data_IF_602296882197
#
_entry.id   IF_602296882197
#
_cell.length_a   1.000
_cell.length_b   1.000
_cell.length_c   1.000
_cell.angle_alpha   90.00
_cell.angle_beta   90.00
_cell.angle_gamma   90.00
#
_symmetry.space_group_name_H-M   'P 1'
#
loop_
_entity.id
_entity.type
_entity.pdbx_description
1 polymer ?
#
# COMPACT_ATOMS: atom_id res chain seq x y z
N UNK A 1 6.64 19.96 4.60
CA UNK A 1 6.37 20.91 5.29
C UNK A 1 4.84 20.99 6.06
N UNK A 2 4.16 21.99 4.84
CA UNK A 2 3.01 22.58 5.34
C UNK A 2 1.94 21.61 5.30
N UNK A 3 2.36 20.23 4.24
CA UNK A 3 1.42 19.16 4.41
C UNK A 3 1.45 18.45 5.90
N UNK A 4 2.80 18.33 6.44
CA UNK A 4 2.56 17.18 7.20
C UNK A 4 2.63 17.92 8.86
N UNK A 5 2.69 19.50 8.51
CA UNK A 5 2.02 20.46 9.49
C UNK A 5 0.42 20.41 10.09
N UNK A 6 -0.03 20.37 8.89
CA UNK A 6 -1.79 20.19 8.94
C UNK A 6 -1.92 18.83 8.94
N UNK A 7 -1.20 17.78 8.58
CA UNK A 7 -1.52 16.32 9.07
C UNK A 7 -1.56 16.43 10.87
N UNK A 8 -0.42 16.78 11.22
CA UNK A 8 -0.40 16.59 12.90
C UNK A 8 -0.99 17.34 13.80
N UNK A 9 -1.88 18.47 13.30
CA UNK A 9 -2.82 19.03 13.83
C UNK A 9 -4.15 18.81 13.63
N UNK A 10 -4.42 17.33 13.02
CA UNK A 10 -5.62 17.37 12.79
C UNK A 10 -5.84 16.79 14.38
N UNK A 11 -6.59 16.45 15.42
CA UNK A 11 -7.29 16.05 16.30
C UNK A 11 -7.38 14.28 16.49
N UNK A 12 -7.24 13.64 15.53
CA UNK A 12 -7.77 12.12 15.02
C UNK A 12 -6.25 11.35 15.60
N UNK A 13 -6.69 10.29 15.77
CA UNK A 13 -5.65 9.26 16.51
C UNK A 13 -4.09 9.02 15.52
N UNK A 14 -2.69 8.78 15.03
CA UNK A 14 -1.99 8.87 14.42
C UNK A 14 -2.54 7.66 13.25
N UNK A 15 -2.90 6.34 14.18
CA UNK A 15 -3.55 5.19 13.23
C UNK A 15 -4.76 5.54 12.14
N UNK A 16 -5.63 6.61 12.62
CA UNK A 16 -6.72 6.90 11.87
C UNK A 16 -6.57 7.70 10.52
N UNK A 17 -5.16 8.50 10.68
CA UNK A 17 -5.17 9.10 9.43
C UNK A 17 -4.59 8.43 9.09
N UNK A 18 -3.18 7.24 9.26
CA UNK A 18 -2.74 6.53 8.44
C UNK A 18 -3.68 5.68 7.38
N UNK A 19 -4.75 4.93 8.06
CA UNK A 19 -5.87 4.49 7.55
C UNK A 19 -6.58 5.23 6.44
N UNK A 20 -6.32 6.64 6.92
CA UNK A 20 -6.97 7.10 5.30
C UNK A 20 -5.99 7.33 4.40
N UNK A 21 -4.48 7.86 4.61
CA UNK A 21 -3.64 7.46 4.06
C UNK A 21 -3.62 6.79 2.79
N UNK A 22 -3.75 5.12 3.52
CA UNK A 22 -3.61 4.06 2.65
C UNK A 22 -4.50 3.95 2.32
N UNK A 23 -6.37 4.63 2.48
CA UNK A 23 -7.33 4.17 1.76
C UNK A 23 -7.10 4.87 0.70
N UNK A 24 -6.64 6.01 0.55
CA UNK A 24 -6.38 7.15 -0.51
C UNK A 24 -5.03 6.35 -0.97
N UNK A 25 -3.95 5.95 -1.06
CA UNK A 25 -3.40 5.14 -2.17
C UNK A 25 -3.94 3.71 -2.65
N UNK A 26 -5.15 3.48 -2.12
CA UNK A 26 -5.70 2.08 -2.72
C UNK A 26 -6.72 3.07 -3.75
N UNK A 27 -7.34 3.81 -3.66
CA UNK A 27 -7.50 4.66 -4.53
C UNK A 27 -6.73 5.17 -5.50
N UNK A 28 -5.92 5.95 -5.24
CA UNK A 28 -4.62 6.61 -6.18
C UNK A 28 -4.52 4.92 -7.17
N UNK A 29 -4.02 4.08 -6.86
CA UNK A 29 -3.18 2.58 -6.96
C UNK A 29 -4.30 2.19 -7.94
N UNK A 30 -5.32 1.98 -7.99
CA UNK A 30 -6.10 1.84 -8.65
C UNK A 30 -6.59 2.45 -10.19
N UNK A 31 -5.64 3.55 -10.44
CA UNK A 31 -5.62 4.16 -11.40
C UNK A 31 -3.95 4.47 -11.95
N UNK A 32 -2.94 4.63 -11.08
CA UNK A 32 -1.70 4.51 -11.05
C UNK A 32 -0.77 2.94 -11.43
N UNK A 33 0.45 3.13 -12.24
CA UNK A 33 0.92 2.09 -11.54
C UNK A 33 2.05 2.54 -10.65
N UNK A 34 2.84 1.38 -9.86
CA UNK A 34 3.36 1.15 -8.45
C UNK A 34 4.56 2.33 -8.59
N UNK A 35 5.43 2.78 -9.57
CA UNK A 35 6.55 3.15 -9.38
C UNK A 35 6.16 4.67 -9.33
N UNK A 36 5.45 5.77 -10.77
CA UNK A 36 4.48 6.58 -11.25
C UNK A 36 3.96 7.02 -9.82
N UNK A 37 3.26 6.12 -9.06
CA UNK A 37 2.35 6.56 -7.91
C UNK A 37 3.79 7.23 -6.91
N UNK A 38 4.35 5.82 -6.57
CA UNK A 38 5.45 6.18 -5.40
C UNK A 38 5.98 7.50 -5.76
N UNK A 39 6.70 7.96 -6.99
CA UNK A 39 7.96 8.83 -7.12
C UNK A 39 6.34 10.34 -6.71
N UNK A 40 5.39 9.91 -7.08
CA UNK A 40 4.44 11.30 -6.80
C UNK A 40 3.78 11.55 -5.21
N UNK A 41 3.78 10.74 -4.84
CA UNK A 41 3.11 10.84 -3.25
C UNK A 41 3.81 10.72 -2.08
N UNK A 42 5.55 9.90 -2.43
CA UNK A 42 6.21 9.68 -1.69
C UNK A 42 7.01 11.17 -0.61
N UNK A 43 7.32 12.23 -1.63
CA UNK A 43 7.93 13.50 -1.19
C UNK A 43 7.27 14.02 0.04
N UNK A 44 6.00 13.73 -0.29
CA UNK A 44 5.02 14.44 0.62
C UNK A 44 4.44 13.50 1.58
N UNK A 45 3.62 12.46 1.65
CA UNK A 45 3.36 11.43 2.85
C UNK A 45 4.50 10.54 3.82
N UNK A 46 5.58 10.47 3.28
CA UNK A 46 6.62 9.97 4.34
C UNK A 46 7.42 11.21 5.08
N UNK A 47 7.39 12.42 5.30
CA UNK A 47 7.81 13.20 5.99
C UNK A 47 6.36 13.42 6.95
N UNK A 48 5.16 12.98 6.37
CA UNK A 48 4.14 13.71 7.48
C UNK A 48 4.12 12.18 7.98
N UNK A 49 4.67 10.86 7.40
CA UNK A 49 4.09 9.89 8.10
C UNK A 49 5.29 9.64 9.55
N UNK A 50 6.17 10.38 9.24
CA UNK A 50 7.43 10.43 10.46
C UNK A 50 6.99 11.36 11.18
N UNK A 51 6.37 12.47 10.90
CA UNK A 51 5.86 13.40 11.72
C UNK A 51 4.70 12.65 12.69
N UNK A 52 4.47 11.43 12.39
CA UNK A 52 3.03 11.02 13.09
C UNK A 52 3.99 10.17 14.01
N UNK A 53 5.14 9.59 13.95
CA UNK A 53 6.01 8.67 14.60
C UNK A 53 5.97 7.56 14.20
N UNK A 54 5.62 6.93 13.20
CA UNK A 54 5.82 5.38 12.38
C UNK A 54 7.04 5.86 12.09
N UNK A 55 7.57 4.12 11.99
CA UNK A 55 8.66 3.56 11.49
C UNK A 55 9.24 3.88 9.90
N UNK A 56 9.92 4.34 9.43
CA UNK A 56 9.76 4.93 7.97
C UNK A 56 9.84 3.19 7.06
N UNK A 57 10.97 2.00 8.34
CA UNK A 57 10.82 0.84 7.31
C UNK A 57 9.24 0.04 7.07
N UNK A 58 8.75 0.29 8.08
CA UNK A 58 7.14 -0.37 8.45
C UNK A 58 6.95 0.45 7.14
N UNK A 59 6.41 1.32 7.55
CA UNK A 59 5.66 2.21 6.29
C UNK A 59 6.12 2.27 4.84
N UNK A 60 7.31 1.75 4.73
CA UNK A 60 8.03 1.62 3.11
C UNK A 60 7.34 0.16 3.18
N UNK A 61 7.01 -0.78 4.20
CA UNK A 61 6.62 -2.33 3.07
C UNK A 61 5.50 -1.95 3.24
N UNK A 62 4.28 -1.26 4.19
CA UNK A 62 3.13 -1.33 3.92
C UNK A 62 2.26 -0.68 2.73
N UNK A 63 3.25 0.45 2.35
CA UNK A 63 3.27 1.08 0.84
C UNK A 63 3.44 0.27 -0.29
N UNK A 64 4.49 -0.76 -0.04
CA UNK A 64 4.92 -1.67 -1.37
C UNK A 64 4.02 -2.67 -0.89
N UNK A 65 3.12 -3.04 -0.13
CA UNK A 65 1.90 -4.41 0.06
C UNK A 65 0.88 -3.67 -0.49
N UNK A 66 0.74 -2.30 -0.30
CA UNK A 66 -0.43 -1.66 -0.86
C UNK A 66 -0.25 -1.63 -2.54
N UNK A 67 0.40 -1.56 -2.86
CA UNK A 67 1.05 -1.29 -4.11
C UNK A 67 0.70 -2.53 -5.33
N UNK A 68 1.08 -3.60 -4.48
CA UNK A 68 0.67 -4.72 -5.33
C UNK A 68 -0.73 -5.38 -5.12
N UNK A 69 -1.27 -4.77 -4.15
CA UNK A 69 -2.67 -4.63 -4.10
C UNK A 69 -3.62 -4.21 -4.85
N UNK A 70 -3.08 -2.82 -5.27
CA UNK A 70 -3.78 -2.15 -6.58
C UNK A 70 -3.34 -2.88 -7.89
N UNK A 71 -2.21 -3.20 -8.08
CA UNK A 71 -2.52 -3.83 -9.74
C UNK A 71 -2.85 -4.93 -9.44
N UNK A 72 -3.52 -6.05 -9.02
CA UNK A 72 -4.43 -6.90 -8.66
C UNK A 72 -6.17 -6.53 -8.90
N UNK A 73 -6.17 -5.25 -8.14
CA UNK A 73 -7.56 -4.81 -8.26
C UNK A 73 -8.34 -3.91 -9.42
N UNK A 74 -9.46 -3.98 -9.99
CA UNK A 74 -9.88 -3.20 -10.64
C UNK A 74 -10.08 -1.92 -9.66
N UNK A 75 -10.42 -0.97 -10.91
CA UNK A 75 -10.37 -0.66 -12.46
C UNK A 75 -9.44 -0.75 -13.72
N UNK A 76 -8.05 -0.50 -13.03
CA UNK A 76 -6.97 -0.80 -13.89
C UNK A 76 -6.61 -2.38 -14.19
N UNK A 77 -6.12 -2.88 -12.40
CA UNK A 77 -6.16 -4.10 -12.79
C UNK A 77 -4.32 -4.63 -13.43
N UNK A 78 -4.11 -4.02 -13.53
CA UNK A 78 -2.87 -4.20 -14.54
C UNK A 78 -2.46 -5.53 -14.86
N UNK A 79 -2.20 -5.92 -13.64
CA UNK A 79 -1.61 -7.60 -13.73
C UNK A 79 -2.51 -8.56 -14.68
N UNK A 80 -4.02 -7.62 -14.62
CA UNK A 80 -4.94 -9.25 -14.81
C UNK A 80 -4.88 -8.71 -16.42
N UNK A 81 -4.56 -7.57 -16.98
CA UNK A 81 -4.83 -7.04 -17.99
C UNK A 81 -3.46 -8.27 -19.15
N UNK A 82 -2.33 -7.85 -18.53
CA UNK A 82 -0.98 -8.68 -18.74
C UNK A 82 -1.28 -9.96 -18.91
N UNK A 83 -2.23 -10.66 -18.17
CA UNK A 83 -2.61 -12.19 -18.12
C UNK A 83 -3.96 -12.45 -19.48
N UNK A 84 -4.28 -11.15 -19.54
CA UNK A 84 -5.49 -11.44 -20.15
C UNK A 84 -4.82 -11.39 -22.28
N UNK A 85 -4.37 -10.16 -22.15
CA UNK A 85 -2.99 -9.80 -23.05
C UNK A 85 -2.32 -11.44 -23.58
N UNK A 86 -1.95 -12.48 -22.91
CA UNK A 86 -1.33 -13.45 -22.94
C UNK A 86 -2.43 -14.76 -23.34
N UNK A 87 -3.24 -14.74 -23.03
CA UNK A 87 -4.40 -15.67 -23.14
C UNK A 87 -5.64 -15.16 -23.26
N UNK A 88 -5.94 -14.53 -24.82
CA UNK A 88 -7.59 -13.91 -24.89
C UNK A 88 -8.21 -14.47 -24.81
N UNK A 89 -8.31 -16.06 -24.84
CA UNK A 89 -9.32 -17.10 -24.79
C UNK A 89 -10.20 -17.04 -23.08
N UNK A 90 -9.67 -15.94 -21.89
CA UNK A 90 -10.13 -16.42 -21.26
C UNK A 90 -10.41 -14.69 -20.77
N UNK A 91 -12.06 -14.94 -20.29
CA UNK A 91 -12.47 -13.47 -20.40
C UNK A 91 -12.17 -12.59 -19.08
N UNK A 92 -11.65 -11.23 -19.21
CA UNK A 92 -10.99 -10.33 -17.99
C UNK A 92 -11.91 -10.78 -17.19
N UNK A 93 -13.24 -10.82 -16.75
CA UNK A 93 -13.93 -10.82 -15.48
C UNK A 93 -13.59 -12.29 -15.01
N UNK A 94 -13.18 -13.13 -15.67
CA UNK A 94 -13.28 -14.20 -14.93
C UNK A 94 -11.47 -14.56 -14.27
N UNK A 95 -10.87 -13.96 -15.02
CA UNK A 95 -9.56 -13.53 -14.23
C UNK A 95 -9.45 -12.49 -13.11
N UNK A 96 -10.52 -11.37 -13.23
CA UNK A 96 -10.89 -10.48 -11.92
C UNK A 96 -11.53 -11.60 -10.93
N UNK A 97 -12.55 -12.17 -11.34
CA UNK A 97 -13.17 -13.32 -9.84
C UNK A 97 -12.25 -14.30 -9.32
N UNK A 98 -11.23 -14.83 -9.82
CA UNK A 98 -10.07 -15.64 -9.70
C UNK A 98 -9.38 -15.11 -9.00
N UNK A 99 -8.96 -13.93 -9.03
CA UNK A 99 -7.75 -13.29 -8.11
C UNK A 99 -8.35 -13.05 -6.58
N UNK A 100 -9.41 -13.01 -6.49
CA UNK A 100 -10.55 -12.06 -5.19
C UNK A 100 -10.18 -13.00 -3.75
N UNK A 101 -9.90 -14.73 -3.84
CA UNK A 101 -8.94 -15.28 -2.91
C UNK A 101 -7.56 -14.79 -2.62
N UNK A 102 -6.97 -14.19 -3.84
CA UNK A 102 -5.45 -13.59 -3.59
C UNK A 102 -5.81 -11.97 -2.96
N UNK A 103 -6.92 -11.63 -3.02
CA UNK A 103 -7.06 -9.98 -2.61
C UNK A 103 -7.60 -10.40 -1.04
N UNK A 104 -8.13 -11.39 -0.84
CA UNK A 104 -8.91 -11.31 0.49
C UNK A 104 -7.59 -11.50 1.10
N UNK A 105 -6.36 -12.52 1.28
CA UNK A 105 -5.38 -13.24 2.26
C UNK A 105 -4.77 -12.12 1.96
N UNK A 106 -4.33 -10.62 0.84
CA UNK A 106 -3.65 -9.94 1.22
C UNK A 106 -4.16 -8.94 1.86
N UNK A 107 -5.62 -8.83 2.27
CA UNK A 107 -6.18 -7.85 3.16
C UNK A 107 -5.94 -8.59 4.65
N UNK A 108 -5.83 -9.79 4.86
CA UNK A 108 -5.63 -10.42 6.14
C UNK A 108 -4.11 -9.87 6.33
N UNK A 109 -3.14 -10.14 5.59
CA UNK A 109 -1.59 -9.88 5.29
C UNK A 109 -1.81 -8.39 6.06
N UNK A 110 -1.76 -7.60 5.52
CA UNK A 110 -2.21 -6.11 5.56
C UNK A 110 -2.56 -5.89 7.12
N UNK A 111 -3.59 -6.54 7.26
CA UNK A 111 -4.09 -6.35 8.64
C UNK A 111 -2.83 -6.29 9.81
N UNK A 112 -2.75 -7.89 9.67
CA UNK A 112 -1.35 -8.96 10.41
C UNK A 112 -0.30 -7.78 10.35
N UNK A 113 0.06 -7.08 9.15
CA UNK A 113 1.25 -6.28 9.03
C UNK A 113 0.93 -5.07 10.07
N UNK A 114 -0.10 -4.66 9.84
CA UNK A 114 -0.56 -3.14 11.30
C UNK A 114 -0.86 -3.92 12.55
N UNK A 115 -1.24 -4.43 12.57
CA UNK A 115 -1.53 -5.01 14.38
C UNK A 115 -0.14 -5.71 15.14
N UNK A 116 0.88 -6.34 13.80
CA UNK A 116 2.13 -6.72 14.45
C UNK A 116 3.28 -5.86 13.68
N UNK A 117 3.76 -4.55 13.98
CA UNK A 117 4.97 -4.48 12.86
C UNK A 117 6.09 -4.73 13.13
N UNK A 118 6.51 -5.37 14.28
CA UNK A 118 7.60 -6.40 14.85
C UNK A 118 7.65 -6.93 13.76
N UNK A 119 6.89 -8.08 13.33
CA UNK A 119 7.17 -8.81 12.05
C UNK A 119 7.81 -8.39 10.71
N UNK A 120 7.77 -6.76 10.31
CA UNK A 120 8.47 -6.33 9.24
C UNK A 120 9.93 -5.73 9.84
N UNK A 121 9.82 -4.91 11.18
CA UNK A 121 11.25 -4.42 11.33
C UNK A 121 11.95 -5.17 12.06
N UNK A 122 12.04 -6.54 12.55
CA UNK A 122 12.64 -7.53 13.43
C UNK A 122 14.34 -8.01 12.21
N UNK A 123 13.85 -8.11 11.27
CA UNK A 123 14.92 -8.37 10.26
C UNK A 123 16.01 -6.80 9.86
N UNK A 124 15.34 -6.67 9.77
CA UNK A 124 15.78 -4.84 9.50
C UNK A 124 16.38 -4.77 10.75
N UNK A 125 16.19 -4.64 11.54
CA UNK A 125 16.62 -4.70 13.36
C UNK A 125 17.90 -5.13 13.62
N UNK A 126 17.86 -6.36 13.52
CA UNK A 126 19.06 -7.36 13.30
C UNK A 126 20.29 -7.23 12.50
N UNK A 127 19.76 -6.96 11.28
CA UNK A 127 20.81 -6.25 10.24
C UNK A 127 21.40 -4.90 10.68
N UNK A 128 20.93 -4.15 11.15
CA UNK A 128 21.41 -2.91 10.90
C UNK A 128 21.82 -2.00 12.68
N UNK A 129 21.69 -3.47 13.50
CA UNK A 129 22.37 -3.29 14.77
C UNK A 129 24.00 -4.10 15.25
N UNK A 130 24.52 -3.76 13.91
CA UNK A 130 26.54 -3.93 13.74
C UNK A 130 26.91 -2.81 13.82
#
# INVERSE_FOLDING_TARGET
>A
DAFASWVVSLSYSPTMILIMILLAYVILGMFMDAIGMMLLTLPVVYPAVIALGFDPIWFGIILVKMVEMCLITPPIGLNCYVVNGMRPDIPLQDIFRGIWPFFAIDIVVVGLLIAYPEIVTFLPEMMLKN
#
